data_IF_640165607138
#
_entry.id   IF_640165607138
#
_cell.length_a   1.000
_cell.length_b   1.000
_cell.length_c   1.000
_cell.angle_alpha   90.00
_cell.angle_beta   90.00
_cell.angle_gamma   90.00
#
_symmetry.space_group_name_H-M   'P 1'
#
loop_
_entity.id
_entity.type
_entity.pdbx_description
1 polymer ?
#
# COMPACT_ATOMS: atom_id res chain seq x y z
N UNK A 1 16.28 34.65 43.31
CA UNK A 1 15.25 33.51 42.72
C UNK A 1 15.74 33.43 40.72
N UNK A 2 16.14 34.91 40.21
CA UNK A 2 16.81 33.96 39.21
C UNK A 2 17.19 33.25 38.68
N UNK A 3 18.59 33.06 39.68
CA UNK A 3 19.69 32.07 39.99
C UNK A 3 18.81 30.71 40.21
N UNK A 4 18.12 30.36 40.94
CA UNK A 4 17.44 29.29 41.16
C UNK A 4 16.41 28.52 40.22
N UNK A 5 16.19 29.62 39.15
CA UNK A 5 14.97 29.13 38.23
C UNK A 5 16.07 28.75 36.95
N UNK A 6 16.86 29.15 36.64
CA UNK A 6 17.78 29.13 35.46
C UNK A 6 18.97 27.37 36.00
N UNK A 7 18.77 27.39 37.04
CA UNK A 7 19.77 26.08 37.45
C UNK A 7 18.52 25.00 37.57
N UNK A 8 17.41 25.36 37.79
CA UNK A 8 16.36 24.33 37.75
C UNK A 8 16.41 23.83 36.27
N UNK A 9 16.07 25.38 35.56
CA UNK A 9 16.20 25.04 34.22
C UNK A 9 17.13 24.01 33.22
N UNK A 10 18.40 24.44 33.63
CA UNK A 10 19.65 23.55 33.13
C UNK A 10 19.74 22.39 33.53
N UNK A 11 19.04 22.22 35.07
CA UNK A 11 18.98 21.09 35.58
C UNK A 11 17.32 20.08 34.50
N UNK A 12 16.29 20.73 34.24
CA UNK A 12 15.88 20.14 34.02
C UNK A 12 16.00 19.57 32.45
N UNK A 13 16.52 20.29 31.47
CA UNK A 13 17.03 19.75 30.64
C UNK A 13 18.31 19.32 30.04
N UNK A 14 18.95 18.93 30.77
CA UNK A 14 20.21 17.92 31.32
C UNK A 14 19.18 16.52 31.95
N UNK A 15 17.96 16.45 32.43
CA UNK A 15 17.64 15.15 32.84
C UNK A 15 16.65 14.72 31.79
N UNK A 16 16.17 16.06 30.96
CA UNK A 16 15.33 15.16 30.18
C UNK A 16 16.15 14.49 28.92
N UNK A 17 17.60 15.33 28.68
CA UNK A 17 18.57 14.53 28.01
C UNK A 17 19.05 13.36 27.77
N UNK A 18 19.45 13.25 29.42
CA UNK A 18 20.07 11.49 30.21
C UNK A 18 18.50 10.67 29.67
N UNK A 19 17.08 11.26 30.01
CA UNK A 19 16.54 10.24 29.83
C UNK A 19 16.27 9.76 28.41
N UNK A 20 16.46 10.62 27.48
CA UNK A 20 16.21 9.75 26.22
C UNK A 20 17.38 9.33 25.61
N UNK A 21 18.79 9.33 26.36
CA UNK A 21 19.99 8.87 25.91
C UNK A 21 19.60 7.29 26.23
N UNK A 22 18.96 7.41 27.64
CA UNK A 22 18.73 5.82 28.14
C UNK A 22 17.73 5.42 27.82
N UNK A 23 16.65 5.80 27.04
CA UNK A 23 16.10 4.95 25.98
C UNK A 23 16.08 4.48 25.23
N UNK A 24 17.06 5.43 24.25
CA UNK A 24 17.53 4.40 22.83
C UNK A 24 18.59 3.83 23.17
N UNK A 25 18.85 2.99 21.96
CA UNK A 25 20.37 2.64 21.44
C UNK A 25 20.74 2.32 20.40
N UNK A 26 21.96 2.31 19.41
CA UNK A 26 22.19 2.40 18.32
C UNK A 26 22.36 0.64 17.85
N UNK A 27 22.23 -0.02 16.75
CA UNK A 27 22.41 -0.99 16.23
C UNK A 27 22.77 -0.92 14.75
N UNK A 28 23.85 -1.56 14.24
CA UNK A 28 24.27 -1.08 12.87
C UNK A 28 23.15 -2.41 12.16
N UNK A 29 22.59 -2.04 10.81
CA UNK A 29 21.90 -3.07 10.59
C UNK A 29 22.28 -2.73 8.79
N UNK A 30 22.71 -4.10 8.21
CA UNK A 30 23.73 -3.61 6.68
C UNK A 30 24.66 -2.42 6.74
N UNK A 31 24.09 -1.30 5.96
CA UNK A 31 24.92 -0.76 5.62
C UNK A 31 24.37 0.93 6.97
N UNK A 32 23.66 0.69 7.27
CA UNK A 32 22.44 1.58 8.06
C UNK A 32 22.59 1.51 9.23
N UNK A 33 22.80 2.92 10.29
CA UNK A 33 22.41 2.47 11.69
C UNK A 33 21.09 2.84 11.72
N UNK A 34 20.36 2.01 13.09
CA UNK A 34 19.09 2.11 13.62
C UNK A 34 19.57 2.50 15.29
N UNK A 35 18.76 4.03 15.36
CA UNK A 35 18.83 4.59 16.56
C UNK A 35 17.07 4.12 17.04
N UNK A 36 17.04 3.13 17.70
CA UNK A 36 15.55 3.12 18.43
C UNK A 36 15.53 2.81 19.82
N UNK A 37 14.15 2.89 20.65
CA UNK A 37 13.89 2.58 21.68
C UNK A 37 14.04 1.31 22.07
N UNK A 38 14.40 1.02 23.24
CA UNK A 38 14.86 0.20 23.96
C UNK A 38 14.38 -0.99 23.93
N UNK A 39 12.87 -0.81 24.11
CA UNK A 39 11.50 -1.73 23.93
C UNK A 39 12.00 -2.70 22.42
N UNK A 40 12.12 -2.28 21.43
CA UNK A 40 12.45 -2.90 20.25
C UNK A 40 14.09 -3.52 20.06
N UNK A 41 14.04 -5.14 20.48
CA UNK A 41 15.19 -5.86 20.19
C UNK A 41 14.82 -6.59 19.19
N UNK A 42 16.19 -7.30 19.22
CA UNK A 42 16.59 -8.27 17.93
C UNK A 42 16.34 -7.81 16.52
N UNK A 43 16.61 -6.62 16.13
CA UNK A 43 16.43 -6.39 14.89
C UNK A 43 17.44 -7.43 13.99
N UNK A 44 16.55 -7.30 12.42
CA UNK A 44 16.52 -8.13 11.75
C UNK A 44 16.80 -7.59 10.20
N UNK A 45 17.29 -7.37 9.20
CA UNK A 45 16.72 -6.59 8.09
C UNK A 45 16.05 -7.27 7.58
N UNK A 46 14.63 -7.16 6.94
CA UNK A 46 14.01 -7.89 6.07
C UNK A 46 13.51 -7.14 4.55
N UNK A 47 13.89 -5.95 4.51
CA UNK A 47 13.74 -5.29 3.26
C UNK A 47 14.62 -4.05 3.00
N UNK A 48 14.79 -3.63 2.04
CA UNK A 48 15.35 -2.33 1.59
C UNK A 48 14.23 -1.91 0.73
N UNK A 49 13.98 -0.50 0.24
CA UNK A 49 13.08 0.08 -0.99
C UNK A 49 13.75 1.48 -0.97
N UNK A 50 12.66 2.02 -2.37
CA UNK A 50 12.83 3.52 -2.07
C UNK A 50 12.80 4.24 -1.39
N UNK A 51 11.71 4.08 -0.30
CA UNK A 51 11.44 4.86 0.96
C UNK A 51 12.62 4.89 2.07
N UNK A 52 13.13 3.39 2.41
CA UNK A 52 14.09 2.99 3.15
C UNK A 52 14.54 1.74 3.59
N UNK A 53 15.30 1.36 4.79
CA UNK A 53 15.26 -0.41 5.06
C UNK A 53 13.84 -0.32 6.40
N UNK A 54 14.09 -1.92 6.21
CA UNK A 54 12.79 -1.74 6.83
C UNK A 54 13.43 -3.17 7.64
N UNK A 55 13.56 -3.23 9.67
CA UNK A 55 13.80 -4.44 10.16
C UNK A 55 12.57 -5.20 10.91
N UNK A 56 12.38 -6.27 10.98
CA UNK A 56 11.80 -6.91 11.89
C UNK A 56 12.68 -6.93 13.69
N UNK A 57 11.82 -6.75 14.14
CA UNK A 57 11.94 -6.36 15.80
C UNK A 57 11.24 -6.75 16.69
N UNK A 58 11.98 -7.65 18.12
CA UNK A 58 10.53 -7.89 18.69
C UNK A 58 10.58 -6.72 20.10
N UNK A 59 9.15 -6.58 20.25
CA UNK A 59 8.28 -5.47 20.95
C UNK A 59 8.25 -6.46 22.39
N UNK A 60 8.96 -5.47 23.31
CA UNK A 60 8.98 -6.41 24.81
C UNK A 60 7.66 -5.67 25.65
N UNK A 61 6.91 -4.09 24.96
CA UNK A 61 6.01 -4.03 25.96
C UNK A 61 4.47 -4.92 25.57
N UNK A 62 4.41 -5.03 24.14
CA UNK A 62 3.47 -5.92 23.88
C UNK A 62 3.33 -7.47 22.91
N UNK A 63 4.47 -7.52 23.40
CA UNK A 63 5.36 -8.88 23.39
C UNK A 63 5.04 -10.32 22.02
N UNK A 64 5.06 -8.91 20.82
CA UNK A 64 5.11 -9.72 19.29
C UNK A 64 6.00 -8.84 18.93
N UNK A 65 6.33 -9.43 17.64
CA UNK A 65 7.19 -9.36 16.41
C UNK A 65 6.35 -8.19 15.85
N UNK A 66 7.64 -7.40 15.58
CA UNK A 66 6.64 -5.55 14.32
C UNK A 66 7.66 -5.38 13.76
N UNK A 67 7.55 -4.69 12.47
CA UNK A 67 8.39 -3.94 11.29
C UNK A 67 8.52 -2.70 11.66
N UNK A 68 10.15 -2.30 11.66
CA UNK A 68 10.67 -0.92 12.13
C UNK A 68 10.95 -0.59 10.54
N UNK A 69 10.44 0.04 9.96
CA UNK A 69 11.07 1.64 8.49
C UNK A 69 11.62 2.37 8.86
N UNK A 70 12.74 2.60 8.87
CA UNK A 70 13.72 3.99 8.59
C UNK A 70 13.38 5.01 7.65
N UNK A 71 12.87 6.16 7.79
CA UNK A 71 12.76 7.02 6.54
C UNK A 71 14.10 8.49 7.07
N UNK A 72 15.32 8.12 6.26
CA UNK A 72 16.44 8.84 6.64
C UNK A 72 16.06 9.93 5.76
N UNK A 73 15.99 11.39 6.03
CA UNK A 73 16.03 12.63 6.11
C UNK A 73 14.72 12.58 4.85
N UNK A 74 13.59 12.36 5.24
CA UNK A 74 12.66 12.16 4.56
C UNK A 74 12.10 13.38 3.90
N UNK A 75 12.50 14.62 3.97
CA UNK A 75 12.67 16.30 3.95
C UNK A 75 13.56 16.37 3.22
N UNK A 76 14.34 15.89 2.50
CA UNK A 76 15.24 15.90 1.92
C UNK A 76 15.08 16.79 -0.03
N UNK A 77 13.59 16.49 -0.35
CA UNK A 77 13.48 17.27 -1.69
C UNK A 77 12.05 16.44 -2.07
N UNK A 78 11.54 17.71 -2.09
CA UNK A 78 9.62 17.87 -2.25
C UNK A 78 9.02 16.02 -2.80
N UNK A 79 9.98 15.30 -3.75
CA UNK A 79 9.18 13.91 -4.07
C UNK A 79 9.46 13.40 -2.63
N UNK A 80 10.16 12.75 -1.58
CA UNK A 80 10.48 12.34 -0.68
C UNK A 80 10.07 12.51 0.99
N UNK A 81 9.32 14.06 0.47
CA UNK A 81 9.40 14.61 1.84
C UNK A 81 7.27 14.45 1.60
N UNK A 82 6.62 14.48 0.14
CA UNK A 82 5.72 14.39 0.12
C UNK A 82 4.69 13.20 0.22
N UNK A 83 5.64 12.03 -0.31
CA UNK A 83 5.57 10.50 0.25
C UNK A 83 5.81 10.61 1.27
N UNK A 84 6.62 10.73 2.45
CA UNK A 84 6.60 10.53 3.73
C UNK A 84 5.31 11.33 4.37
N UNK A 85 4.95 12.60 4.14
CA UNK A 85 4.19 12.88 4.96
C UNK A 85 2.73 12.63 4.75
N UNK A 86 2.52 11.98 3.23
CA UNK A 86 1.49 11.50 3.15
C UNK A 86 1.41 10.20 3.42
N UNK A 87 2.30 9.38 3.95
CA UNK A 87 2.20 7.70 4.88
C UNK A 87 1.52 8.24 5.91
N UNK A 88 2.56 9.32 6.95
CA UNK A 88 2.51 9.63 7.69
C UNK A 88 0.94 10.25 8.47
N UNK A 89 0.22 10.43 7.49
CA UNK A 89 -1.31 11.38 7.98
C UNK A 89 -1.79 10.62 7.61
N UNK A 90 -1.57 10.01 6.21
CA UNK A 90 -2.68 8.41 6.14
C UNK A 90 -2.65 7.08 7.43
N UNK A 91 -1.79 6.67 7.60
CA UNK A 91 -1.47 5.75 8.41
C UNK A 91 -1.97 6.19 9.81
N UNK A 92 -2.27 7.24 9.94
CA UNK A 92 -2.44 7.63 11.18
C UNK A 92 -4.44 7.59 11.04
N UNK A 93 -4.64 8.31 9.98
CA UNK A 93 -6.35 8.34 9.83
C UNK A 93 -6.80 6.69 9.31
N UNK A 94 -6.01 5.77 8.80
CA UNK A 94 -6.81 4.91 8.31
C UNK A 94 -6.52 4.01 8.93
N UNK A 95 -8.09 3.35 9.25
CA UNK A 95 -7.89 1.98 9.89
C UNK A 95 -9.26 0.83 10.07
N UNK A 96 -8.27 -0.22 8.82
CA UNK A 96 -8.73 -1.06 8.83
C UNK A 96 -7.81 -2.63 8.73
N UNK A 97 -8.50 -3.68 8.84
CA UNK A 97 -8.22 -5.22 9.01
C UNK A 97 -7.07 -5.68 8.41
N UNK A 98 -7.56 -5.19 6.84
CA UNK A 98 -6.93 -5.55 5.83
C UNK A 98 -6.09 -4.40 5.17
N UNK A 99 -5.66 -3.33 6.17
CA UNK A 99 -4.60 -2.22 5.41
C UNK A 99 -3.57 -2.20 6.71
N UNK A 100 -2.38 -2.67 7.14
CA UNK A 100 -0.87 -2.36 7.54
C UNK A 100 -1.27 -1.46 8.57
N UNK A 101 -1.20 -1.51 9.73
CA UNK A 101 -1.82 -1.14 11.05
C UNK A 101 -0.50 -0.37 11.69
N UNK A 102 -0.09 1.31 11.64
CA UNK A 102 0.60 1.51 12.33
C UNK A 102 0.57 1.82 14.27
N UNK A 103 1.98 0.90 14.44
CA UNK A 103 1.70 0.94 16.57
C UNK A 103 2.91 2.00 16.81
N UNK A 104 3.58 2.62 16.23
CA UNK A 104 4.44 3.73 16.75
C UNK A 104 5.31 4.64 16.00
N UNK A 105 5.52 5.55 15.98
CA UNK A 105 6.40 6.61 15.06
C UNK A 105 7.09 7.24 16.02
N UNK A 106 8.27 7.12 15.83
CA UNK A 106 9.33 7.79 16.84
C UNK A 106 10.55 8.85 16.05
N UNK A 107 11.18 9.62 16.76
CA UNK A 107 12.48 10.16 16.52
C UNK A 107 13.70 10.43 17.57
N UNK A 108 14.54 9.77 16.99
CA UNK A 108 15.58 9.62 18.42
C UNK A 108 16.10 11.11 18.72
N UNK A 109 16.16 12.39 17.60
CA UNK A 109 16.56 13.70 17.41
C UNK A 109 15.65 14.20 18.63
N UNK A 110 16.06 15.53 19.53
CA UNK A 110 15.85 15.90 20.39
C UNK A 110 14.83 17.03 20.48
N UNK A 111 15.16 17.69 19.08
CA UNK A 111 14.58 19.22 18.59
C UNK A 111 14.38 19.49 17.17
N UNK A 112 13.93 20.49 16.76
CA UNK A 112 13.75 20.20 15.10
C UNK A 112 15.02 20.44 14.42
N UNK A 113 15.61 21.23 15.06
CA UNK A 113 16.97 21.42 14.29
C UNK A 113 17.85 20.28 14.70
N UNK A 114 18.04 19.57 14.85
CA UNK A 114 18.63 17.43 14.90
C UNK A 114 18.11 16.91 14.09
N UNK A 115 16.44 17.13 13.72
CA UNK A 115 15.79 16.29 13.60
C UNK A 115 15.87 15.57 11.93
N UNK A 116 16.58 14.32 11.87
CA UNK A 116 17.12 13.89 10.46
C UNK A 116 16.30 12.37 10.64
N UNK A 117 15.99 11.66 10.94
CA UNK A 117 15.25 10.44 11.09
C UNK A 117 13.44 9.99 11.32
N UNK A 118 13.08 9.48 10.87
CA UNK A 118 11.69 8.76 11.19
C UNK A 118 11.62 7.68 10.93
N UNK A 119 11.20 6.72 12.51
CA UNK A 119 10.54 5.72 12.68
C UNK A 119 9.48 5.34 12.72
N UNK A 120 8.75 4.29 11.58
CA UNK A 120 7.89 3.36 11.80
C UNK A 120 7.77 2.38 12.10
N UNK A 121 7.07 1.99 13.07
CA UNK A 121 6.72 0.93 13.48
C UNK A 121 5.03 -0.15 13.24
N UNK A 122 5.59 -0.58 12.23
CA UNK A 122 3.85 -1.18 12.03
C UNK A 122 3.73 -2.68 12.25
N UNK A 123 3.04 -3.16 12.00
CA UNK A 123 2.50 -4.78 12.23
C UNK A 123 3.91 -5.94 11.51
N UNK A 124 4.26 -7.09 11.68
CA UNK A 124 4.45 -7.83 11.25
C UNK A 124 3.84 -8.36 10.56
N UNK A 125 3.88 -9.29 8.99
CA UNK A 125 3.61 -10.12 8.69
C UNK A 125 4.60 -11.48 8.45
N UNK A 126 3.97 -12.61 7.85
CA UNK A 126 4.79 -13.67 7.67
C UNK A 126 5.46 -13.08 6.33
N UNK A 127 4.57 -13.05 5.31
CA UNK A 127 5.25 -13.07 4.10
C UNK A 127 4.83 -12.12 3.09
N UNK A 128 5.38 -11.69 1.39
CA UNK A 128 4.58 -11.32 0.86
C UNK A 128 4.09 -11.75 -0.10
N UNK A 129 2.99 -11.56 -1.06
CA UNK A 129 2.46 -12.13 -1.84
C UNK A 129 2.81 -12.80 -3.30
N UNK A 130 4.26 -12.11 -3.41
CA UNK A 130 4.98 -13.25 -4.51
C UNK A 130 5.36 -14.13 -3.76
N UNK A 131 5.48 -14.54 -2.52
CA UNK A 131 6.10 -15.87 -1.98
C UNK A 131 4.63 -16.66 -1.89
N UNK A 132 3.45 -16.38 -1.87
CA UNK A 132 2.33 -16.70 -2.07
C UNK A 132 1.80 -17.32 -3.57
N UNK A 133 2.14 -16.33 -4.40
CA UNK A 133 2.08 -16.72 -6.05
C UNK A 133 2.56 -18.31 -6.24
N UNK A 134 3.93 -18.73 -5.96
CA UNK A 134 4.76 -19.51 -6.11
C UNK A 134 3.78 -21.08 -5.50
N UNK A 135 3.05 -20.65 -4.48
CA UNK A 135 2.42 -21.65 -3.99
C UNK A 135 1.03 -22.26 -4.92
N UNK A 136 0.93 -23.42 -4.48
CA UNK A 136 -0.98 -23.99 -4.95
C UNK A 136 -1.89 -23.26 -3.92
N UNK A 137 -2.93 -22.83 -4.35
CA UNK A 137 -3.80 -22.68 -3.71
C UNK A 137 -5.11 -23.20 -3.83
N UNK A 138 -5.82 -23.68 -3.01
CA UNK A 138 -7.34 -24.07 -3.49
C UNK A 138 -8.27 -22.70 -3.65
N UNK A 139 -9.60 -23.21 -4.10
CA UNK A 139 -10.29 -22.27 -4.62
C UNK A 139 -10.82 -21.35 -2.80
N UNK A 140 -10.74 -22.32 -1.95
CA UNK A 140 -11.05 -21.53 -0.48
C UNK A 140 -10.33 -20.19 -0.28
N UNK A 141 -9.36 -20.63 -0.24
CA UNK A 141 -7.38 -19.51 0.59
C UNK A 141 -7.45 -18.56 -1.17
N UNK A 142 -7.68 -18.81 -2.34
CA UNK A 142 -7.74 -18.01 -3.29
C UNK A 142 -8.72 -16.71 -3.13
N UNK A 143 -9.79 -17.45 -3.28
CA UNK A 143 -10.80 -16.30 -2.85
C UNK A 143 -11.44 -15.62 -1.43
N UNK A 144 -10.53 -15.98 -0.24
CA UNK A 144 -10.48 -15.30 0.78
C UNK A 144 -9.49 -14.41 0.64
N UNK A 145 -8.41 -14.42 -0.13
CA UNK A 145 -7.23 -14.05 -0.20
C UNK A 145 -7.92 -12.17 -1.05
N UNK A 146 -8.56 -12.82 -2.45
CA UNK A 146 -9.06 -12.07 -2.70
C UNK A 146 -10.42 -10.70 -2.08
N UNK A 147 -11.22 -11.50 -1.33
CA UNK A 147 -12.27 -10.77 -0.91
C UNK A 147 -11.30 -10.00 0.22
N UNK A 148 -10.58 -10.11 0.97
CA UNK A 148 -9.53 -9.50 1.52
C UNK A 148 -9.09 -8.31 1.02
N UNK A 149 -8.15 -8.49 -0.29
CA UNK A 149 -7.88 -7.73 -0.99
C UNK A 149 -9.01 -6.56 -1.00
N UNK A 150 -10.16 -7.20 -1.73
CA UNK A 150 -11.53 -6.13 -1.94
C UNK A 150 -11.92 -4.89 -0.67
N UNK A 151 -12.03 -5.89 0.13
CA UNK A 151 -12.06 -5.38 1.21
C UNK A 151 -11.45 -4.23 1.88
N UNK A 152 -9.90 -4.36 1.89
CA UNK A 152 -8.93 -3.02 1.89
C UNK A 152 -9.32 -2.19 0.72
N UNK A 153 -9.39 -2.68 -0.38
CA UNK A 153 -9.11 -1.50 -1.64
C UNK A 153 -10.70 -0.87 -0.88
N UNK A 154 -11.53 -1.46 -0.85
CA UNK A 154 -12.97 -0.57 -0.68
C UNK A 154 -12.34 0.26 0.69
N UNK A 155 -12.13 0.12 1.53
CA UNK A 155 -12.05 0.98 2.85
C UNK A 155 -10.69 2.15 2.23
N UNK A 156 -9.89 1.92 0.90
CA UNK A 156 -9.00 3.19 0.50
C UNK A 156 -9.90 3.76 0.12
N UNK A 157 -10.73 3.40 -0.78
CA UNK A 157 -11.46 4.34 -1.66
C UNK A 157 -12.49 4.95 -0.96
N UNK A 158 -13.25 4.47 0.03
CA UNK A 158 -13.90 5.55 0.86
C UNK A 158 -13.56 6.41 1.95
N UNK A 159 -12.32 6.17 1.74
CA UNK A 159 -11.02 7.37 2.28
C UNK A 159 -10.77 8.37 1.30
N UNK A 160 -11.42 8.21 -0.11
CA UNK A 160 -10.74 9.26 -1.28
C UNK A 160 -9.46 8.75 -1.46
N UNK A 161 -8.83 7.67 -1.17
CA UNK A 161 -8.00 6.86 -1.45
C UNK A 161 -7.95 6.04 -3.13
N UNK A 162 -7.33 6.38 -3.79
CA UNK A 162 -7.27 5.25 -5.03
C UNK A 162 -6.03 5.12 -5.22
N UNK A 163 -5.32 3.48 -4.99
CA UNK A 163 -4.13 3.31 -4.83
C UNK A 163 -3.56 3.47 -5.99
N UNK A 164 -3.53 2.95 -6.56
CA UNK A 164 -2.70 3.02 -8.82
C UNK A 164 -1.68 2.01 -8.38
N UNK A 165 -1.12 1.40 -8.07
CA UNK A 165 -0.06 0.76 -7.92
C UNK A 165 0.14 -0.36 -7.02
N UNK A 166 -0.85 -1.57 -6.94
CA UNK A 166 -1.19 -2.59 -6.07
C UNK A 166 0.06 -3.61 -6.83
N UNK A 167 0.28 -4.50 -6.34
CA UNK A 167 1.38 -5.64 -6.70
C UNK A 167 1.47 -6.41 -5.55
N UNK A 168 2.09 -7.62 -5.85
CA UNK A 168 2.48 -8.66 -5.02
C UNK A 168 2.88 -8.10 -3.73
N UNK A 169 4.05 -7.25 -4.51
CA UNK A 169 5.05 -6.78 -3.25
C UNK A 169 4.68 -5.92 -2.11
N UNK A 170 3.53 -5.59 -2.35
CA UNK A 170 2.78 -4.31 -1.21
C UNK A 170 1.58 -4.92 -0.43
N UNK A 171 1.07 -6.22 -0.94
CA UNK A 171 0.31 -7.04 -0.08
C UNK A 171 1.29 -8.30 0.63
N UNK A 172 0.55 -8.02 2.13
CA UNK A 172 1.33 -8.82 2.71
C UNK A 172 0.37 -10.13 3.34
N UNK A 173 0.71 -11.21 3.67
CA UNK A 173 -0.44 -12.50 4.55
C UNK A 173 0.27 -13.06 5.40
N UNK A 174 -0.46 -13.37 6.36
CA UNK A 174 0.01 -14.34 7.34
C UNK A 174 -0.38 -15.96 7.04
N UNK A 175 0.66 -16.91 7.99
CA UNK A 175 0.25 -18.26 7.96
C UNK A 175 -1.61 -18.52 7.92
N UNK A 176 -2.29 -17.88 8.57
CA UNK A 176 -3.57 -18.16 8.71
C UNK A 176 -4.24 -17.66 8.02
N UNK A 177 -4.18 -16.88 6.30
CA UNK A 177 -4.41 -16.55 5.22
C UNK A 177 -5.02 -15.21 5.85
N UNK A 178 -4.66 -13.99 6.74
CA UNK A 178 -5.27 -13.34 6.81
C UNK A 178 -4.29 -12.14 5.70
N UNK A 179 -4.60 -11.06 5.44
CA UNK A 179 -4.05 -10.12 4.00
C UNK A 179 -4.47 -8.85 4.80
N UNK A 180 -2.84 -7.83 4.27
CA UNK A 180 -2.95 -6.54 4.59
C UNK A 180 -2.10 -6.07 3.10
N UNK A 181 -2.78 -4.97 3.11
CA UNK A 181 -2.23 -3.94 1.94
C UNK A 181 -1.23 -2.91 2.66
N UNK A 182 0.02 -2.95 2.06
CA UNK A 182 0.90 -2.49 3.27
C UNK A 182 0.87 -0.88 2.76
N UNK A 183 1.12 -0.18 1.75
CA UNK A 183 1.02 1.18 1.51
C UNK A 183 -0.36 2.03 1.02
N UNK A 184 -0.24 3.10 0.63
CA UNK A 184 -1.12 4.18 -0.05
C UNK A 184 -1.27 4.32 -1.36
N UNK A 185 -0.10 3.49 -2.17
CA UNK A 185 0.26 3.89 -3.70
C UNK A 185 0.85 4.91 -4.06
N UNK A 186 0.67 5.53 -5.32
CA UNK A 186 0.95 6.57 -6.21
C UNK A 186 0.20 7.98 -5.41
N UNK A 187 0.69 9.28 -5.28
CA UNK A 187 0.33 10.45 -5.41
C UNK A 187 -0.06 10.58 -6.39
N UNK A 188 -1.36 11.54 -6.20
CA UNK A 188 -1.92 11.82 -7.91
C UNK A 188 -0.53 12.65 -8.58
N UNK A 189 0.06 13.65 -8.53
CA UNK A 189 1.45 13.65 -8.89
C UNK A 189 2.38 13.31 -9.36
N UNK A 190 2.21 11.59 -8.75
CA UNK A 190 3.44 11.25 -9.68
C UNK A 190 2.92 9.98 -10.72
N UNK A 191 2.21 10.37 -10.44
CA UNK A 191 1.74 9.57 -12.06
C UNK A 191 2.04 10.34 -13.58
N UNK A 192 2.70 11.41 -13.37
CA UNK A 192 3.37 12.04 -14.56
C UNK A 192 5.18 11.56 -14.18
N UNK A 193 5.44 11.67 -12.76
CA UNK A 193 6.59 11.65 -12.39
C UNK A 193 7.47 10.68 -13.26
N UNK A 194 8.44 10.88 -14.57
CA UNK A 194 9.26 9.88 -14.44
C UNK A 194 9.79 10.20 -13.11
N UNK A 195 10.37 8.28 -12.83
CA UNK A 195 11.07 8.38 -11.41
C UNK A 195 12.17 8.44 -11.16
N UNK A 196 12.50 9.89 -10.59
CA UNK A 196 13.81 10.33 -10.12
C UNK A 196 14.84 9.06 -9.60
N UNK A 197 13.96 8.15 -9.00
CA UNK A 197 14.26 6.72 -8.14
C UNK A 197 15.07 5.54 -9.27
N UNK A 198 16.22 5.34 -8.54
CA UNK A 198 17.39 3.99 -9.26
C UNK A 198 16.52 2.88 -8.74
N UNK A 199 15.47 2.90 -8.14
CA UNK A 199 14.34 1.40 -8.41
C UNK A 199 13.64 1.77 -9.46
N UNK A 200 13.63 0.17 -10.42
CA UNK A 200 12.89 -0.25 -10.84
C UNK A 200 11.46 -0.36 -10.46
N UNK A 201 10.30 0.57 -10.95
CA UNK A 201 8.85 0.75 -11.36
C UNK A 201 8.55 -0.59 -11.67
N UNK A 202 7.44 -1.42 -10.85
CA UNK A 202 6.80 -2.31 -11.08
C UNK A 202 5.77 -2.04 -12.27
N UNK A 203 5.71 -2.20 -13.53
CA UNK A 203 4.19 -1.86 -14.43
C UNK A 203 3.63 -2.66 -14.46
N UNK A 204 3.79 -3.84 -14.42
CA UNK A 204 3.02 -4.83 -14.84
C UNK A 204 1.19 -4.98 -14.30
N UNK A 205 1.18 -4.24 -13.50
CA UNK A 205 0.14 -4.28 -12.56
C UNK A 205 -0.98 -3.08 -12.97
N UNK A 206 -0.17 -2.10 -13.77
CA UNK A 206 -0.97 -1.36 -14.50
C UNK A 206 -1.98 -0.91 -14.95
N UNK A 207 -3.25 -0.36 -14.75
CA UNK A 207 -4.48 -0.68 -15.61
C UNK A 207 -3.85 0.44 -16.70
N UNK A 208 -4.95 0.31 -18.44
CA UNK A 208 -4.61 0.86 -19.53
C UNK A 208 -4.71 1.95 -19.01
N UNK A 209 -5.63 2.85 -18.46
CA UNK A 209 -6.15 4.33 -18.35
C UNK A 209 -4.70 4.79 -17.81
N UNK A 210 -3.73 4.08 -17.06
CA UNK A 210 -2.54 4.50 -16.13
C UNK A 210 -1.50 4.60 -17.77
N UNK A 211 -1.34 3.32 -18.56
CA UNK A 211 -0.67 3.13 -19.35
C UNK A 211 -0.51 4.09 -20.76
N UNK A 212 -1.74 4.34 -21.16
CA UNK A 212 -2.00 5.28 -21.78
C UNK A 212 -2.34 6.66 -21.35
N UNK A 213 -2.35 7.02 -20.12
CA UNK A 213 -2.40 8.34 -19.58
C UNK A 213 -3.88 9.17 -19.84
N UNK A 214 -5.13 8.26 -19.59
CA UNK A 214 -6.14 8.86 -19.93
C UNK A 214 -6.35 9.06 -18.06
N UNK A 215 -7.63 9.62 -18.24
CA UNK A 215 -8.18 10.04 -17.24
C UNK A 215 -8.49 8.47 -16.05
N UNK A 216 -8.92 8.51 -14.77
CA UNK A 216 -9.00 6.95 -14.35
C UNK A 216 -10.05 7.49 -12.79
N UNK A 217 -10.57 6.32 -12.47
CA UNK A 217 -11.36 6.23 -12.05
C UNK A 217 -10.95 4.86 -10.49
N UNK A 218 -12.10 4.89 -9.68
CA UNK A 218 -11.48 3.78 -8.32
C UNK A 218 -11.31 2.05 -8.90
N UNK A 219 -11.96 2.20 -10.06
CA UNK A 219 -11.55 0.42 -10.76
C UNK A 219 -10.57 0.34 -11.25
N UNK A 220 -9.50 1.29 -11.52
CA UNK A 220 -8.37 1.46 -12.01
C UNK A 220 -7.69 0.40 -10.91
N UNK A 221 -7.81 0.11 -9.78
CA UNK A 221 -7.35 -0.67 -8.37
C UNK A 221 -8.23 -2.08 -8.84
N UNK A 222 -9.07 -1.92 -9.68
CA UNK A 222 -9.91 -4.06 -10.16
C UNK A 222 -8.95 -4.39 -11.02
N UNK A 223 -8.75 -3.90 -12.25
CA UNK A 223 -7.27 -4.24 -13.27
C UNK A 223 -5.80 -4.77 -12.76
N UNK A 224 -5.63 -3.88 -11.25
CA UNK A 224 -4.76 -4.70 -10.37
C UNK A 224 -4.75 -6.10 -9.65
N UNK A 225 -5.92 -6.32 -9.05
CA UNK A 225 -6.74 -7.13 -8.45
C UNK A 225 -6.24 -8.58 -9.69
N UNK A 226 -7.18 -8.07 -10.98
CA UNK A 226 -7.44 -8.64 -11.95
C UNK A 226 -5.69 -9.41 -12.26
N UNK A 227 -4.69 -8.68 -12.75
CA UNK A 227 -3.22 -9.10 -12.77
C UNK A 227 -2.82 -10.17 -11.59
N UNK A 228 -2.93 -9.43 -10.70
CA UNK A 228 -2.65 -10.36 -9.32
C UNK A 228 -3.27 -11.72 -9.06
N UNK A 229 -4.77 -11.62 -9.22
CA UNK A 229 -5.24 -12.74 -9.27
C UNK A 229 -5.01 -14.04 -10.73
N UNK A 230 -4.62 -13.58 -11.97
CA UNK A 230 -4.17 -14.40 -13.06
C UNK A 230 -2.72 -14.87 -12.40
N UNK A 231 -2.00 -13.99 -12.03
CA UNK A 231 -0.75 -14.10 -11.75
C UNK A 231 -0.73 -15.89 -10.58
N UNK A 232 -1.32 -15.61 -9.58
CA UNK A 232 -1.73 -16.56 -8.68
C UNK A 232 -2.30 -17.62 -8.86
N UNK A 233 -2.86 -17.89 -10.00
CA UNK A 233 -3.54 -19.15 -11.06
C UNK A 233 -2.33 -19.70 -11.95
N UNK A 234 -1.64 -18.69 -12.90
CA UNK A 234 -0.80 -19.30 -13.50
C UNK A 234 0.53 -19.11 -12.92
N UNK A 235 1.17 -18.86 -11.91
CA UNK A 235 2.52 -18.85 -11.37
C UNK A 235 3.33 -17.96 -12.30
N UNK A 236 2.97 -17.10 -12.91
CA UNK A 236 3.33 -16.05 -13.64
C UNK A 236 3.54 -14.75 -14.27
N UNK A 237 3.76 -13.96 -14.15
CA UNK A 237 3.33 -12.19 -14.06
C UNK A 237 2.62 -12.14 -15.79
N UNK A 238 1.11 -11.82 -16.02
CA UNK A 238 0.23 -11.86 -16.98
C UNK A 238 0.81 -10.93 -18.30
N UNK A 239 1.37 -9.52 -17.50
CA UNK A 239 1.74 -9.08 -18.54
C UNK A 239 3.02 -8.59 -18.60
N UNK A 240 4.00 -9.12 -18.74
CA UNK A 240 5.57 -8.80 -18.36
C UNK A 240 6.31 -7.41 -19.78
N UNK A 241 5.99 -6.43 -19.21
CA UNK A 241 6.37 -5.41 -20.16
C UNK A 241 7.53 -5.02 -19.80
N UNK A 242 8.20 -4.73 -20.40
CA UNK A 242 9.96 -4.01 -20.48
C UNK A 242 9.75 -2.39 -20.10
N UNK A 243 8.61 -1.62 -20.66
CA UNK A 243 8.58 -0.57 -21.02
C UNK A 243 6.60 -0.38 -20.95
N UNK A 244 6.72 1.05 -20.91
CA UNK A 244 5.21 1.41 -21.31
C UNK A 244 4.20 0.71 -22.72
N UNK A 245 5.17 0.99 -23.46
CA UNK A 245 4.96 0.66 -24.77
C UNK A 245 4.72 -1.14 -25.12
N UNK A 246 5.89 -1.46 -24.56
CA UNK A 246 5.70 -3.25 -24.44
C UNK A 246 4.50 -4.11 -23.26
N UNK A 247 4.66 -2.78 -22.42
CA UNK A 247 3.20 -3.34 -21.34
C UNK A 247 2.11 -3.40 -22.24
N UNK A 248 1.86 -2.36 -23.11
CA UNK A 248 0.40 -2.39 -23.98
C UNK A 248 0.26 -3.59 -25.24
N UNK A 249 1.68 -3.53 -25.58
CA UNK A 249 1.64 -4.93 -26.87
C UNK A 249 1.35 -6.09 -26.05
N UNK A 250 1.94 -6.46 -24.31
CA UNK A 250 1.47 -7.86 -23.71
C UNK A 250 -0.18 -7.36 -23.29
N UNK A 251 -0.75 -6.57 -23.24
CA UNK A 251 -2.15 -6.40 -22.82
C UNK A 251 -2.94 -6.80 -24.51
N UNK A 252 -2.33 -6.23 -25.32
CA UNK A 252 -3.36 -6.81 -26.58
C UNK A 252 -3.17 -7.27 -26.99
N UNK A 253 -2.58 -8.35 -26.88
CA UNK A 253 -1.83 -9.88 -27.83
C UNK A 253 -2.72 -10.66 -26.60
N UNK A 254 -2.53 -10.82 -25.53
CA UNK A 254 -3.79 -11.68 -25.09
C UNK A 254 -4.98 -11.04 -25.00
N UNK A 255 -5.98 -9.51 -24.72
CA UNK A 255 -6.81 -9.58 -24.51
C UNK A 255 -7.44 -8.84 -25.74
N UNK A 256 -6.87 -8.86 -26.91
CA UNK A 256 -6.86 -7.94 -27.92
C UNK A 256 -7.01 -6.83 -27.98
N UNK A 257 -7.09 -5.88 -29.25
CA UNK A 257 -7.00 -4.43 -29.93
C UNK A 257 -8.87 -4.44 -29.11
N UNK A 258 -8.86 -2.71 -28.57
CA UNK A 258 -10.19 -3.01 -27.82
C UNK A 258 -11.26 -2.10 -28.99
N UNK A 259 -11.74 -1.62 -28.42
CA UNK A 259 -13.09 -1.03 -30.02
C UNK A 259 -12.73 -0.06 -30.01
N UNK A 260 -13.16 0.48 -31.27
CA UNK A 260 -13.07 1.90 -31.66
C UNK A 260 -13.60 2.58 -30.46
N UNK A 261 -14.90 2.71 -29.99
CA UNK A 261 -15.49 3.19 -28.75
C UNK A 261 -14.40 3.58 -27.72
N UNK A 262 -13.70 2.44 -27.32
CA UNK A 262 -12.55 3.15 -26.87
C UNK A 262 -11.25 3.68 -26.83
N UNK A 263 -10.87 3.23 -28.05
CA UNK A 263 -10.12 4.69 -28.90
C UNK A 263 -10.30 5.77 -28.57
N UNK A 264 -11.92 6.00 -29.10
CA UNK A 264 -11.91 7.70 -29.20
C UNK A 264 -12.06 8.34 -28.01
N UNK A 265 -11.72 7.77 -26.88
CA UNK A 265 -11.54 8.48 -25.69
C UNK A 265 -10.30 8.73 -25.23
N UNK A 266 -9.21 8.43 -26.44
CA UNK A 266 -7.82 8.58 -26.12
C UNK A 266 -7.53 10.13 -26.77
N UNK A 267 -6.38 10.68 -25.99
CA UNK A 267 -5.86 12.02 -26.88
C UNK A 267 -5.31 11.58 -28.12
N UNK A 268 -5.37 12.32 -29.23
CA UNK A 268 -4.61 12.39 -30.59
C UNK A 268 -3.55 11.68 -30.32
N UNK A 269 -2.74 11.85 -30.35
CA UNK A 269 -1.37 11.55 -30.14
C UNK A 269 -1.51 9.91 -29.73
N UNK A 270 -2.15 9.56 -28.97
CA UNK A 270 -2.04 8.22 -27.86
C UNK A 270 -2.97 7.40 -28.80
N UNK A 271 -3.98 7.98 -29.41
CA UNK A 271 -4.78 7.05 -30.24
C UNK A 271 -4.39 7.01 -31.33
N UNK A 272 -3.33 7.87 -32.50
CA UNK A 272 -2.34 7.85 -33.24
C UNK A 272 -1.53 6.31 -33.57
N UNK A 273 -0.94 6.30 -32.07
CA UNK A 273 -0.12 5.20 -31.60
C UNK A 273 -0.41 4.16 -31.33
N UNK A 274 -1.70 4.00 -30.70
CA UNK A 274 -2.28 2.46 -30.46
C UNK A 274 -2.88 2.20 -31.58
N UNK A 275 -3.51 3.21 -32.92
CA UNK A 275 -4.69 2.61 -33.78
C UNK A 275 -3.17 2.24 -35.45
N UNK A 276 -2.13 2.28 -34.70
CA UNK A 276 -0.92 1.87 -35.93
C UNK A 276 -0.45 0.80 -35.14
N UNK A 277 -1.01 0.30 -34.06
CA UNK A 277 -0.17 -1.21 -33.99
C UNK A 277 -0.79 -2.10 -34.47
N UNK A 278 -0.42 -3.57 -34.32
CA UNK A 278 -0.97 -4.60 -35.32
C UNK A 278 -2.26 -4.98 -34.69
N UNK A 279 -3.15 -5.26 -35.14
CA UNK A 279 -4.74 -5.70 -34.21
C UNK A 279 -4.50 -7.00 -34.41
N UNK A 280 -4.80 -7.46 -32.80
CA UNK A 280 -5.08 -8.75 -32.14
C UNK A 280 -6.30 -9.08 -32.10
N UNK A 281 -6.70 -10.46 -32.48
CA UNK A 281 -8.15 -10.99 -31.86
C UNK A 281 -8.03 -11.30 -30.66
N UNK A 282 -7.02 -11.44 -29.63
CA UNK A 282 -6.79 -11.53 -28.53
C UNK A 282 -7.66 -13.43 -28.07
N UNK A 283 -7.09 -13.79 -27.36
CA UNK A 283 -7.19 -15.25 -26.69
C UNK A 283 -8.54 -15.12 -26.01
N UNK A 284 -9.21 -16.10 -25.66
CA UNK A 284 -10.56 -16.48 -24.45
C UNK A 284 -10.00 -16.66 -23.27
N UNK A 285 -10.46 -15.98 -22.35
CA UNK A 285 -10.16 -16.83 -21.17
C UNK A 285 -10.37 -18.36 -20.85
N UNK A 286 -10.88 -18.93 -21.57
CA UNK A 286 -11.35 -20.62 -21.41
C UNK A 286 -9.41 -21.04 -22.10
N UNK A 287 -9.12 -20.19 -23.00
CA UNK A 287 -7.67 -20.27 -23.39
C UNK A 287 -6.75 -19.68 -22.59
N UNK A 288 -6.35 -18.65 -21.98
CA UNK A 288 -6.25 -17.60 -21.20
C UNK A 288 -5.45 -18.59 -19.83
N UNK A 289 -6.31 -19.22 -19.29
CA UNK A 289 -6.73 -19.90 -18.30
C UNK A 289 -7.77 -20.90 -18.15
N UNK A 290 -7.17 -21.80 -18.82
CA UNK A 290 -7.53 -23.16 -18.68
C UNK A 290 -7.88 -24.12 -17.35
N UNK A 291 -8.67 -24.83 -17.60
CA UNK A 291 -9.32 -25.79 -16.53
C UNK A 291 -8.11 -26.22 -15.65
N UNK A 292 -6.90 -27.14 -16.51
CA UNK A 292 -5.73 -27.11 -15.65
C UNK A 292 -5.14 -26.62 -14.35
N UNK A 293 -5.25 -25.37 -14.86
CA UNK A 293 -5.16 -24.44 -13.56
C UNK A 293 -5.57 -24.12 -12.58
N UNK A 294 -7.26 -24.92 -12.59
CA UNK A 294 -7.44 -24.84 -11.40
C UNK A 294 -8.07 -25.83 -10.81
N UNK A 295 -8.27 -26.93 -9.32
CA UNK A 295 -8.87 -27.36 -8.95
C UNK A 295 -10.11 -28.03 -9.30
N UNK A 296 -10.26 -28.96 -9.88
CA UNK A 296 -11.84 -29.20 -10.62
C UNK A 296 -11.76 -30.55 -10.64
N UNK A 297 -11.40 -31.23 -9.13
CA UNK A 297 -10.99 -32.83 -8.80
C UNK A 297 -12.95 -32.83 -8.11
N UNK A 298 -13.84 -32.32 -8.53
CA UNK A 298 -14.98 -32.20 -7.98
C UNK A 298 -16.20 -31.30 -8.57
N UNK A 299 -17.31 -31.43 -8.71
CA UNK A 299 -18.42 -30.53 -9.44
C UNK A 299 -18.29 -29.38 -8.37
N UNK A 300 -17.85 -29.34 -7.16
CA UNK A 300 -17.70 -27.75 -6.74
C UNK A 300 -16.75 -27.31 -6.82
N UNK A 301 -15.40 -27.97 -7.30
CA UNK A 301 -14.54 -27.18 -7.47
C UNK A 301 -14.25 -26.60 -9.31
N UNK A 302 -14.94 -27.96 -9.67
CA UNK A 302 -15.43 -27.15 -11.37
C UNK A 302 -16.82 -26.16 -11.62
N UNK A 303 -17.34 -25.89 -10.59
CA UNK A 303 -18.49 -24.74 -10.10
C UNK A 303 -17.28 -23.27 -9.84
N UNK A 304 -16.65 -23.29 -9.03
CA UNK A 304 -15.81 -22.68 -8.55
C UNK A 304 -14.39 -22.37 -9.94
N UNK A 305 -14.04 -23.03 -10.27
CA UNK A 305 -13.07 -22.47 -11.27
C UNK A 305 -13.81 -21.95 -12.40
N UNK A 306 -14.99 -22.47 -13.05
CA UNK A 306 -15.92 -21.45 -13.63
C UNK A 306 -16.28 -19.77 -13.32
N UNK A 307 -16.57 -19.83 -12.12
CA UNK A 307 -16.66 -18.74 -11.31
C UNK A 307 -15.24 -18.04 -11.42
N UNK A 308 -14.28 -18.50 -11.04
CA UNK A 308 -13.02 -18.04 -10.84
C UNK A 308 -12.82 -17.38 -12.01
N UNK A 309 -12.98 -18.04 -13.41
CA UNK A 309 -12.52 -17.64 -14.79
C UNK A 309 -13.54 -16.54 -15.03
N UNK A 310 -14.81 -15.95 -14.73
CA UNK A 310 -15.72 -15.23 -14.99
C UNK A 310 -15.57 -14.42 -14.06
N UNK A 311 -14.77 -14.39 -13.07
CA UNK A 311 -14.27 -13.07 -12.27
C UNK A 311 -12.89 -12.68 -13.15
N UNK A 312 -12.19 -13.35 -13.43
CA UNK A 312 -10.96 -12.89 -13.96
C UNK A 312 -11.44 -11.94 -15.39
N UNK A 313 -12.89 -12.55 -16.27
CA UNK A 313 -13.18 -11.93 -17.32
C UNK A 313 -13.84 -10.48 -17.23
N UNK A 314 -14.19 -10.14 -15.93
CA UNK A 314 -14.95 -8.82 -15.62
C UNK A 314 -14.17 -8.08 -14.98
N UNK A 315 -12.63 -8.24 -14.68
CA UNK A 315 -11.75 -7.42 -14.12
C UNK A 315 -10.76 -7.07 -15.27
N UNK A 316 -10.18 -8.05 -16.04
CA UNK A 316 -9.08 -8.36 -17.09
C UNK A 316 -9.61 -7.18 -17.82
N UNK A 317 -10.92 -6.24 -18.08
CA UNK A 317 -11.46 -5.50 -19.12
C UNK A 317 -10.28 -4.24 -19.60
N UNK A 318 -10.18 -4.08 -20.77
CA UNK A 318 -9.61 -2.69 -21.12
C UNK A 318 -10.11 -1.66 -20.62
N UNK A 319 -11.19 -0.95 -21.25
CA UNK A 319 -12.12 -0.01 -21.25
C UNK A 319 -12.81 0.01 -19.52
N UNK A 320 -12.16 0.94 -18.67
CA UNK A 320 -12.63 1.04 -17.40
C UNK A 320 -14.09 0.84 -16.92
N UNK A 321 -14.55 1.44 -17.81
CA UNK A 321 -16.46 1.66 -18.20
C UNK A 321 -17.41 0.38 -18.19
N UNK A 322 -16.54 -0.41 -18.74
CA UNK A 322 -16.80 -1.69 -18.80
C UNK A 322 -16.50 -2.62 -17.44
N UNK A 323 -15.59 -2.69 -16.86
CA UNK A 323 -14.89 -3.21 -16.14
C UNK A 323 -15.43 -3.01 -14.91
N UNK A 324 -15.77 -4.28 -14.53
CA UNK A 324 -16.86 -4.32 -12.69
C UNK A 324 -15.77 -3.68 -11.56
N UNK A 325 -16.75 -2.75 -10.95
CA UNK A 325 -16.44 -2.37 -9.43
C UNK A 325 -16.10 -2.86 -8.37
N UNK A 326 -15.54 -2.30 -7.34
CA UNK A 326 -15.14 -3.06 -6.30
C UNK A 326 -16.74 -3.69 -5.74
N UNK A 327 -17.47 -3.32 -5.46
CA UNK A 327 -18.55 -3.49 -4.80
C UNK A 327 -19.44 -4.67 -5.62
N UNK A 328 -19.56 -4.36 -7.08
CA UNK A 328 -19.41 -5.39 -7.74
C UNK A 328 -18.61 -6.57 -7.68
N UNK A 329 -17.30 -6.48 -7.46
CA UNK A 329 -16.30 -7.85 -7.32
C UNK A 329 -16.44 -8.41 -6.17
N UNK A 330 -17.31 -7.77 -5.15
CA UNK A 330 -17.66 -8.11 -3.51
C UNK A 330 -18.57 -8.94 -3.75
N UNK A 331 -19.70 -8.64 -4.44
CA UNK A 331 -21.25 -9.54 -4.79
C UNK A 331 -20.98 -10.91 -5.66
N UNK A 332 -19.59 -10.69 -6.14
CA UNK A 332 -19.54 -11.74 -7.37
C UNK A 332 -19.57 -13.17 -6.71
N UNK A 333 -20.54 -14.40 -7.24
CA UNK A 333 -20.13 -15.57 -6.92
C UNK A 333 -18.92 -16.05 -5.89
N UNK A 334 -17.80 -16.28 -7.04
CA UNK A 334 -16.31 -16.68 -6.43
C UNK A 334 -16.29 -15.72 -4.99
N UNK A 335 -16.84 -14.88 -4.78
CA UNK A 335 -16.08 -13.75 -3.46
C UNK A 335 -17.02 -13.56 -2.85
N UNK A 336 -18.39 -13.66 -2.84
CA UNK A 336 -19.22 -13.19 -1.93
C UNK A 336 -19.77 -14.30 -0.59
N UNK A 337 -18.90 -15.73 -0.73
CA UNK A 337 -19.27 -16.67 0.09
C UNK A 337 -18.19 -15.97 1.42
N UNK A 338 -17.64 -14.84 1.35
CA UNK A 338 -17.39 -14.26 2.58
C UNK A 338 -17.67 -12.91 3.32
N UNK A 339 -18.59 -12.83 2.33
CA UNK A 339 -19.29 -11.66 2.87
C UNK A 339 -19.61 -11.18 4.19
N UNK A 340 -18.85 -10.21 4.69
CA UNK A 340 -19.50 -9.61 6.00
C UNK A 340 -19.47 -8.58 6.26
N UNK A 341 -20.62 -8.35 6.14
CA UNK A 341 -21.17 -6.64 6.41
C UNK A 341 -20.58 -5.75 7.33
N UNK A 342 -19.88 -6.13 8.30
CA UNK A 342 -19.24 -5.60 9.51
C UNK A 342 -17.66 -5.17 8.76
N UNK A 343 -17.54 -6.20 7.91
CA UNK A 343 -16.20 -6.13 6.90
C UNK A 343 -15.92 -5.10 5.99
N UNK A 344 -17.04 -4.98 5.42
CA UNK A 344 -17.03 -4.50 3.63
C UNK A 344 -18.24 -3.09 4.55
N UNK A 345 -18.53 -2.75 5.22
CA UNK A 345 -19.38 -1.49 4.98
C UNK A 345 -19.44 -0.84 6.65
N UNK A 346 -18.45 -1.21 7.28
CA UNK A 346 -18.60 -0.64 8.77
C UNK A 346 -17.73 0.69 8.49
N UNK A 347 -17.64 0.95 7.10
CA UNK A 347 -16.50 2.24 6.55
C UNK A 347 -17.42 3.43 6.70
N UNK A 348 -18.70 3.29 6.72
CA UNK A 348 -20.07 3.82 6.70
C UNK A 348 -19.55 5.30 7.97
N UNK A 349 -19.62 4.76 8.82
CA UNK A 349 -19.07 5.02 10.50
C UNK A 349 -18.01 5.77 10.57
N UNK A 350 -16.78 6.02 9.71
CA UNK A 350 -15.78 5.68 9.86
C UNK A 350 -15.66 7.12 9.73
N UNK A 351 -15.03 9.05 10.18
CA UNK A 351 -14.73 10.07 9.59
C UNK A 351 -14.13 10.00 8.45
N UNK A 352 -14.21 10.93 7.39
CA UNK A 352 -13.17 10.83 6.19
C UNK A 352 -11.78 11.60 6.89
N UNK A 353 -10.59 10.79 6.06
CA UNK A 353 -9.43 11.91 6.91
C UNK A 353 -9.32 13.23 7.02
N UNK A 354 -9.00 13.80 8.03
CA UNK A 354 -9.40 15.60 7.71
C UNK A 354 -8.74 16.66 6.59
N UNK A 355 -7.81 16.10 6.03
CA UNK A 355 -6.92 16.02 4.51
C UNK A 355 -7.31 15.27 3.81
N UNK A 356 -8.05 15.57 2.42
CA UNK A 356 -7.86 14.77 1.12
C UNK A 356 -6.90 14.12 0.83
N UNK A 357 -7.24 13.29 0.22
CA UNK A 357 -6.04 12.86 -0.66
C UNK A 357 -5.16 13.72 -2.12
N UNK A 358 -6.09 14.47 -2.34
CA UNK A 358 -5.93 15.46 -3.64
C UNK A 358 -5.53 16.78 -2.90
N UNK A 359 -5.67 17.17 -1.14
CA UNK A 359 -4.62 18.28 -0.53
C UNK A 359 -3.56 17.78 -0.23
N UNK A 360 -3.63 16.44 -0.10
CA UNK A 360 -1.96 16.50 0.21
C UNK A 360 -0.82 16.63 -0.70
N UNK A 361 -1.90 15.97 -1.94
CA UNK A 361 -0.95 16.08 -3.73
C UNK A 361 -0.39 17.14 -3.70
N UNK A 362 -1.24 18.52 -3.52
CA UNK A 362 -1.37 19.82 -4.07
C UNK A 362 -0.41 20.48 -3.26
N UNK A 363 0.19 19.90 -2.03
CA UNK A 363 0.75 20.84 -1.16
C UNK A 363 2.79 21.12 -1.80
N UNK A 364 2.92 21.81 -2.06
CA UNK A 364 4.15 22.61 -2.08
C UNK A 364 4.92 23.09 -0.91
N UNK A 365 6.08 22.95 -0.21
CA UNK A 365 6.78 23.92 0.77
C UNK A 365 8.20 23.65 0.44
N UNK A 366 9.11 24.68 1.30
CA UNK A 366 10.94 24.34 0.91
C UNK A 366 10.52 23.26 2.27
N UNK A 367 12.15 22.67 1.93
CA UNK A 367 12.92 21.55 2.39
C UNK A 367 12.54 21.90 4.29
N UNK A 368 12.53 23.18 4.14
CA UNK A 368 12.76 23.47 5.99
C UNK A 368 11.35 23.47 6.68
N UNK A 369 10.08 23.83 5.74
CA UNK A 369 9.06 23.91 6.06
C UNK A 369 8.28 22.39 5.67
N UNK A 370 9.03 21.21 5.02
CA UNK A 370 8.69 19.87 5.53
C UNK A 370 9.06 19.52 5.77
N UNK A 371 10.57 20.02 6.87
CA UNK A 371 11.22 19.08 7.97
C UNK A 371 10.22 19.73 9.26
N UNK A 372 9.45 21.00 9.23
CA UNK A 372 8.56 21.55 10.55
C UNK A 372 7.74 20.61 10.71
N UNK A 373 6.50 19.85 8.83
CA UNK A 373 5.46 19.65 8.74
C UNK A 373 5.78 17.95 9.47
N UNK A 374 6.83 17.69 9.38
CA UNK A 374 6.84 16.12 9.15
C UNK A 374 7.47 15.67 10.61
N UNK A 375 7.80 16.75 11.31
CA UNK A 375 8.39 16.83 12.60
C UNK A 375 7.02 16.79 13.64
N UNK A 376 6.17 17.61 13.17
CA UNK A 376 5.04 18.00 13.29
C UNK A 376 4.28 16.66 14.06
N UNK A 377 3.80 16.12 12.96
CA UNK A 377 3.34 14.83 12.85
C UNK A 377 3.79 13.65 13.28
N UNK A 378 5.33 13.60 13.64
CA UNK A 378 6.07 12.72 14.83
C UNK A 378 5.65 13.56 16.44
N UNK A 379 5.26 14.71 16.80
CA UNK A 379 4.99 14.89 18.33
C UNK A 379 3.86 14.84 18.34
N UNK A 380 2.98 15.59 17.20
CA UNK A 380 1.61 14.52 17.30
C UNK A 380 1.18 13.91 18.00
N UNK A 381 2.06 12.18 17.37
CA UNK A 381 1.63 11.03 17.59
C UNK A 381 1.95 10.76 19.15
N UNK A 382 3.22 11.66 19.33
CA UNK A 382 3.59 10.77 20.56
C UNK A 382 2.72 11.65 21.64
N UNK A 383 2.20 12.81 22.02
CA UNK A 383 1.05 13.62 22.41
C UNK A 383 0.07 12.63 22.39
N UNK A 384 -0.43 11.95 21.48
CA UNK A 384 -1.41 11.28 21.30
C UNK A 384 -1.54 10.17 22.11
N UNK A 385 -0.50 9.35 21.75
CA UNK A 385 0.38 8.10 22.83
C UNK A 385 0.15 8.64 24.40
N UNK A 386 0.49 9.54 24.75
CA UNK A 386 0.69 9.93 25.78
C UNK A 386 -1.08 10.27 26.61
N UNK A 387 -1.88 10.49 25.97
CA UNK A 387 -3.15 10.41 26.18
C UNK A 387 -3.98 9.39 26.41
N UNK A 388 -3.47 8.23 26.06
CA UNK A 388 -4.26 7.07 26.36
C UNK A 388 -4.59 6.25 25.37
N UNK A 389 -4.14 6.79 24.08
CA UNK A 389 -4.77 5.84 22.55
C UNK A 389 -3.86 4.71 22.51
N UNK A 390 -4.77 3.43 22.27
CA UNK A 390 -3.97 1.87 22.51
C UNK A 390 -3.06 2.21 21.47
N UNK A 391 -2.33 1.76 22.22
CA UNK A 391 -0.76 1.19 21.18
C UNK A 391 -0.74 -0.34 20.94
N UNK A 392 -0.80 -0.41 19.36
CA UNK A 392 -0.49 -1.35 18.51
C UNK A 392 -2.17 -1.45 17.92
N UNK A 393 -2.40 -0.47 18.01
CA UNK A 393 -3.56 -0.46 16.60
C UNK A 393 -3.77 0.97 15.93
N UNK A 394 -4.18 0.95 14.99
CA UNK A 394 -4.21 2.64 14.54
C UNK A 394 -5.15 3.04 15.39
N UNK A 395 -4.83 4.11 15.08
CA UNK A 395 -5.65 5.55 16.13
C UNK A 395 -7.02 5.39 15.45
N UNK A 396 -8.10 5.08 15.53
CA UNK A 396 -9.26 5.82 14.90
C UNK A 396 -10.01 6.74 16.15
N UNK A 397 -10.65 7.32 15.16
CA UNK A 397 -11.29 8.74 15.83
C UNK A 397 -12.35 8.11 16.73
N UNK A 398 -13.19 7.21 16.51
CA UNK A 398 -13.98 6.17 18.18
C UNK A 398 -12.95 6.08 19.26
N UNK A 399 -12.20 5.83 18.81
CA UNK A 399 -11.34 5.75 20.37
C UNK A 399 -10.31 6.96 20.83
N UNK A 400 -10.42 8.21 20.39
CA UNK A 400 -9.53 8.92 20.50
C UNK A 400 -11.10 10.37 21.58
N UNK A 401 -12.17 9.18 20.97
CA UNK A 401 -13.73 10.02 22.15
C UNK A 401 -13.67 9.42 23.15
N UNK A 402 -13.05 8.16 23.74
CA UNK A 402 -13.14 7.80 24.92
C UNK A 402 -11.75 7.98 25.99
#
# INVERSE_FOLDING_TARGET
LLFMHFIAFVQGFTMNRNKREKEYYSIDVGDSTFMVIKRYQNLRPIGSGAQGIVCSAYDHNFERNVAIKKLSRPFQNQTHAKRAYRELVLMKCVNHKNIIGLLNVFTPQKTLEEFQDVYLVMELMDANLCQVIQMELDHERLSYLLYQMLCGIKHLHAAGIIHRDLKPSNIVVKSDCTLKILDFGLARTAATGLLMTPYVVTRYYRAPEVILGMGYQANVDIWAVGCIMAEMVRHKILFPGRDYIDQWNKVIEQLGTPSQEFLMKLNQSVRTYVENRPRYAGYSFEKLFPDVLFPADSEHNKLKASQARDLLCKMLVIDASKRISVDEALQHPYINVWYDPTEVEALAESPPPAITDKQLDEREHTVDEWKELIYKEVLDWEERTKNGVVRGQPASIAQVQQ
#
